data_IF_204811757475
#
_entry.id   IF_204811757475
#
_cell.length_a   1.000
_cell.length_b   1.000
_cell.length_c   1.000
_cell.angle_alpha   90.00
_cell.angle_beta   90.00
_cell.angle_gamma   90.00
#
_symmetry.space_group_name_H-M   'P 1'
#
loop_
_entity.id
_entity.type
_entity.pdbx_description
1 polymer ?
#
# COMPACT_ATOMS: atom_id res chain seq x y z
N UNK A 1 -1.68 -7.61 -15.35
CA UNK A 1 -2.48 -7.42 -14.26
C UNK A 1 -3.66 -6.88 -15.69
N UNK A 2 -5.19 -6.57 -15.69
CA UNK A 2 -5.29 -5.86 -16.38
C UNK A 2 -5.56 -4.08 -15.71
N UNK A 3 -5.34 -3.74 -16.39
CA UNK A 3 -4.51 -2.18 -16.36
C UNK A 3 -5.65 -1.19 -15.44
N UNK A 4 -6.79 -1.18 -15.52
CA UNK A 4 -7.71 -0.97 -14.94
C UNK A 4 -8.66 -1.60 -13.61
N UNK A 5 -7.56 -2.43 -13.08
CA UNK A 5 -8.15 -3.45 -11.75
C UNK A 5 -7.36 -2.96 -10.71
N UNK A 6 -7.55 -2.97 -9.91
CA UNK A 6 -7.39 -3.07 -8.31
C UNK A 6 -6.96 -4.35 -7.94
N UNK A 7 -6.02 -4.70 -7.08
CA UNK A 7 -5.92 -5.70 -6.71
C UNK A 7 -5.06 -5.82 -5.03
N UNK A 8 -5.45 -6.58 -4.35
CA UNK A 8 -5.39 -6.75 -3.14
C UNK A 8 -4.97 -7.56 -2.73
N UNK A 9 -3.48 -7.84 -2.34
CA UNK A 9 -3.09 -9.34 -1.70
C UNK A 9 -2.92 -9.14 0.03
N UNK A 10 -3.88 -10.05 0.72
CA UNK A 10 -3.12 -10.25 2.08
C UNK A 10 -2.48 -11.37 2.29
N UNK A 11 -1.72 -11.07 3.00
CA UNK A 11 -0.95 -12.31 3.75
C UNK A 11 -1.00 -12.30 5.35
N UNK A 12 0.03 -12.74 6.28
CA UNK A 12 -0.59 -13.02 7.90
C UNK A 12 -0.27 -11.12 8.27
N UNK A 13 1.08 -10.70 8.03
CA UNK A 13 0.97 -9.26 8.71
C UNK A 13 1.55 -8.40 7.10
N UNK A 14 0.56 -8.37 6.51
CA UNK A 14 1.02 -7.82 5.19
C UNK A 14 -0.29 -7.57 4.17
N UNK A 15 -0.42 -6.07 3.87
CA UNK A 15 -1.10 -5.92 3.05
C UNK A 15 -0.75 -5.55 1.76
N UNK A 16 -0.87 -5.55 0.56
CA UNK A 16 -0.40 -5.11 -0.50
C UNK A 16 -1.79 -4.60 -1.56
N UNK A 17 -1.83 -3.60 -1.85
CA UNK A 17 -2.90 -3.11 -2.67
C UNK A 17 -1.61 -2.51 -3.88
N UNK A 18 -2.23 -3.30 -5.30
CA UNK A 18 -1.55 -2.84 -6.42
C UNK A 18 -2.78 -2.57 -7.56
N UNK A 19 -2.68 -1.24 -8.17
CA UNK A 19 -3.10 -0.61 -9.33
C UNK A 19 -3.11 0.65 -9.60
N UNK A 20 -3.93 0.58 -10.98
CA UNK A 20 -3.49 1.28 -12.80
C UNK A 20 -4.22 2.26 -12.39
N UNK A 21 -3.88 3.10 -14.08
CA UNK A 21 -4.61 4.15 -14.67
C UNK A 21 -5.20 5.31 -13.32
N UNK A 22 -4.18 5.52 -12.43
CA UNK A 22 -4.21 6.67 -11.33
C UNK A 22 -3.89 7.64 -12.28
N UNK A 23 -3.11 7.85 -12.89
CA UNK A 23 -2.66 9.21 -13.98
C UNK A 23 -3.80 9.97 -14.04
N UNK A 24 -3.42 11.54 -13.98
CA UNK A 24 -4.46 12.45 -14.33
C UNK A 24 -3.92 12.82 -15.76
N UNK A 25 -4.77 13.24 -16.74
CA UNK A 25 -4.92 13.45 -17.97
C UNK A 25 -3.41 15.00 -17.89
N UNK A 26 -2.98 15.62 -16.39
CA UNK A 26 -2.46 16.65 -16.89
C UNK A 26 -0.60 16.40 -16.68
N UNK A 27 -0.73 15.32 -15.74
CA UNK A 27 0.13 14.35 -15.43
C UNK A 27 0.77 13.60 -16.73
N UNK A 28 -0.30 13.13 -17.35
CA UNK A 28 0.75 12.51 -18.54
C UNK A 28 0.65 13.34 -19.99
N UNK A 29 0.29 14.68 -19.38
CA UNK A 29 0.75 15.65 -20.42
C UNK A 29 2.34 16.58 -19.89
N UNK A 30 2.23 16.69 -18.77
CA UNK A 30 3.42 16.33 -17.91
C UNK A 30 5.03 15.77 -18.28
N UNK A 31 4.70 14.55 -18.51
CA UNK A 31 5.33 13.45 -18.76
C UNK A 31 6.16 13.55 -20.30
N UNK A 32 4.80 13.88 -21.17
CA UNK A 32 5.09 13.77 -23.11
C UNK A 32 6.09 15.07 -22.63
N UNK A 33 6.33 16.36 -21.90
CA UNK A 33 6.77 17.67 -22.06
C UNK A 33 8.25 17.00 -21.29
N UNK A 34 8.72 15.95 -21.04
CA UNK A 34 10.11 15.44 -20.11
C UNK A 34 10.07 15.76 -18.81
N UNK A 35 8.97 15.88 -18.11
CA UNK A 35 8.99 16.04 -16.55
C UNK A 35 8.37 15.08 -16.05
N UNK A 36 8.53 14.04 -15.70
CA UNK A 36 8.41 12.72 -15.95
C UNK A 36 8.99 12.82 -14.26
N UNK A 37 10.08 13.36 -13.40
CA UNK A 37 10.69 13.17 -12.51
C UNK A 37 10.00 14.03 -11.36
N UNK A 38 9.09 15.77 -12.32
CA UNK A 38 8.42 16.19 -11.36
C UNK A 38 7.01 15.10 -10.66
N UNK A 39 6.69 14.87 -11.80
CA UNK A 39 5.12 13.49 -11.34
C UNK A 39 5.55 13.02 -10.72
N UNK A 40 6.86 12.16 -10.55
CA UNK A 40 7.10 10.92 -9.43
C UNK A 40 7.08 11.79 -8.38
N UNK A 41 7.62 12.83 -8.39
CA UNK A 41 7.92 13.41 -6.90
C UNK A 41 5.91 14.04 -6.49
N UNK A 42 5.41 14.85 -7.16
CA UNK A 42 4.01 15.05 -6.80
C UNK A 42 3.29 13.45 -6.22
N UNK A 43 3.12 12.63 -7.23
CA UNK A 43 2.78 11.88 -6.63
C UNK A 43 3.25 10.72 -5.50
N UNK A 44 4.56 10.93 -5.10
CA UNK A 44 5.03 10.20 -3.82
C UNK A 44 4.21 11.18 -2.57
N UNK A 45 4.56 12.60 -2.66
CA UNK A 45 4.03 13.52 -1.97
C UNK A 45 2.54 13.69 -1.43
N UNK A 46 1.60 13.17 -2.91
CA UNK A 46 0.20 12.90 -2.44
C UNK A 46 -0.12 11.35 -1.63
N UNK A 47 0.77 10.24 -1.94
CA UNK A 47 0.90 8.95 -1.08
C UNK A 47 1.41 9.40 0.39
N UNK A 48 2.26 10.02 0.62
CA UNK A 48 2.77 10.75 1.80
C UNK A 48 1.53 11.08 2.90
N UNK A 49 1.52 11.84 2.08
CA UNK A 49 0.13 13.05 2.77
C UNK A 49 -1.06 11.96 3.04
N UNK A 50 -1.68 11.00 2.57
CA UNK A 50 -2.79 10.27 2.61
C UNK A 50 -2.40 8.96 3.37
N UNK A 51 -0.99 9.13 3.57
CA UNK A 51 -0.77 7.64 4.35
C UNK A 51 -1.45 7.25 5.42
N UNK A 52 -1.75 8.48 6.38
CA UNK A 52 -2.49 8.12 7.53
C UNK A 52 -3.69 7.44 7.63
N UNK A 53 -4.60 8.72 6.78
CA UNK A 53 -6.01 8.09 6.50
C UNK A 53 -5.69 6.69 5.56
N UNK A 54 -4.65 6.38 4.60
CA UNK A 54 -5.18 4.71 4.26
C UNK A 54 -4.88 4.03 5.19
N UNK A 55 -3.58 4.03 6.03
CA UNK A 55 -3.26 3.23 7.13
C UNK A 55 -4.94 3.16 8.31
N UNK A 56 -5.26 4.05 8.64
CA UNK A 56 -6.36 4.17 9.22
C UNK A 56 -8.21 3.63 9.10
N UNK A 57 -7.67 3.56 7.27
CA UNK A 57 -8.90 2.98 6.30
C UNK A 57 -8.61 1.49 6.74
N UNK A 58 -6.94 0.78 6.50
CA UNK A 58 -7.27 -0.69 6.92
C UNK A 58 -7.06 -1.25 8.06
N UNK A 59 -7.02 -0.54 8.99
CA UNK A 59 -6.88 -0.45 10.40
C UNK A 59 -8.60 -1.15 10.67
N UNK A 60 -8.97 -0.03 10.47
CA UNK A 60 -10.74 -0.21 10.37
C UNK A 60 -11.01 -1.75 9.86
N UNK A 61 -10.99 -1.98 8.43
CA UNK A 61 -11.09 -2.92 8.10
C UNK A 61 -11.16 -4.46 8.46
N UNK A 62 -9.58 -3.98 9.44
CA UNK A 62 -8.53 -5.12 9.61
C UNK A 62 -8.90 -5.46 11.15
N UNK A 63 -9.12 -4.57 11.70
CA UNK A 63 -8.94 -4.48 13.25
C UNK A 63 -7.81 -4.90 14.15
N UNK A 64 -6.80 -4.47 13.02
CA UNK A 64 -5.19 -4.63 12.99
C UNK A 64 -4.55 -3.44 12.67
N UNK A 65 -3.59 -3.13 13.64
CA UNK A 65 -2.60 -1.76 13.83
C UNK A 65 -2.11 -1.74 12.58
N UNK A 66 -1.44 -1.16 11.75
CA UNK A 66 -0.90 -0.91 10.84
C UNK A 66 0.30 0.18 11.65
N UNK A 67 1.94 -1.17 11.19
CA UNK A 67 2.37 -0.20 12.10
C UNK A 67 3.95 0.24 11.54
N UNK A 68 3.74 0.05 9.84
CA UNK A 68 4.09 0.55 8.86
C UNK A 68 3.39 1.04 7.52
N UNK A 69 3.44 2.01 6.27
CA UNK A 69 3.23 2.34 5.06
C UNK A 69 4.51 2.67 4.37
N UNK A 70 4.09 2.53 3.10
CA UNK A 70 5.02 2.34 2.03
C UNK A 70 4.30 2.48 0.96
N UNK A 71 4.42 3.42 -0.32
CA UNK A 71 4.22 3.78 -1.43
C UNK A 71 5.02 3.76 -2.57
N UNK A 72 4.96 3.23 -3.44
CA UNK A 72 5.63 3.25 -5.13
C UNK A 72 4.86 3.38 -6.07
N UNK A 73 5.34 4.70 -6.93
CA UNK A 73 4.36 4.62 -8.66
C UNK A 73 5.50 3.97 -9.69
N UNK A 74 4.96 3.93 -10.59
CA UNK A 74 5.47 3.69 -12.06
C UNK A 74 5.11 4.20 -13.40
N UNK A 75 5.48 5.06 -13.74
CA UNK A 75 4.64 6.01 -14.97
C UNK A 75 4.10 5.38 -16.24
N UNK A 76 5.53 4.19 -16.54
CA UNK A 76 4.77 3.87 -17.59
C UNK A 76 5.64 1.88 -17.73
N UNK A 77 4.35 0.91 -17.12
CA UNK A 77 3.19 1.06 -17.37
C UNK A 77 2.75 2.25 -16.41
N UNK A 78 1.34 2.36 -16.26
CA UNK A 78 1.29 3.57 -15.15
C UNK A 78 0.18 2.32 -13.86
N UNK A 79 0.91 2.56 -12.96
CA UNK A 79 1.05 1.24 -11.87
C UNK A 79 1.30 2.26 -10.47
N UNK A 80 0.57 2.13 -9.49
CA UNK A 80 1.09 2.36 -8.12
C UNK A 80 0.89 0.84 -7.05
N UNK A 81 1.74 1.15 -6.19
CA UNK A 81 1.74 0.14 -4.98
C UNK A 81 1.45 0.74 -3.62
N UNK A 82 0.69 -0.09 -2.67
CA UNK A 82 0.51 0.84 -1.39
C UNK A 82 0.82 -0.66 -0.36
N UNK A 83 1.58 -0.59 0.58
CA UNK A 83 2.13 -1.75 1.30
C UNK A 83 2.03 -1.47 2.76
N UNK A 84 1.20 -1.97 3.16
CA UNK A 84 1.25 -1.80 4.70
C UNK A 84 1.61 -3.08 5.57
N UNK A 85 2.52 -3.24 6.86
CA UNK A 85 2.71 -4.10 7.89
C UNK A 85 1.68 -3.86 8.71
N UNK A 86 0.94 -5.13 9.62
CA UNK A 86 0.03 -5.42 10.64
C UNK A 86 1.19 -5.59 11.56
N UNK A 87 0.57 -5.72 13.09
CA UNK A 87 1.00 -5.94 13.70
C UNK A 87 0.84 -7.16 13.97
N UNK A 88 1.83 -8.06 14.25
CA UNK A 88 1.91 -9.55 14.30
C UNK A 88 0.62 -10.16 14.94
N UNK A 89 -0.27 -11.15 14.83
CA UNK A 89 -1.30 -11.97 15.77
C UNK A 89 -0.65 -12.56 16.42
N UNK A 90 -0.35 -12.32 17.94
CA UNK A 90 -0.18 -13.27 19.60
C UNK A 90 -0.40 -14.71 18.95
N UNK A 91 0.69 -15.66 18.64
CA UNK A 91 0.45 -17.14 18.47
C UNK A 91 -0.51 -17.54 19.45
N UNK A 92 -1.61 -17.89 18.98
CA UNK A 92 -2.51 -18.72 19.82
C UNK A 92 -2.20 -20.36 20.35
N UNK A 93 -1.10 -20.76 19.35
CA UNK A 93 -0.22 -21.75 19.76
C UNK A 93 1.31 -22.06 20.67
N UNK A 94 1.57 -20.34 22.14
CA UNK A 94 2.33 -20.19 22.92
C UNK A 94 1.83 -20.59 24.19
N UNK A 95 0.35 -21.18 24.56
CA UNK A 95 -0.06 -21.39 25.82
C UNK A 95 -0.27 -23.01 25.66
N UNK A 96 0.73 -23.78 25.23
CA UNK A 96 0.17 -25.50 24.91
C UNK A 96 1.20 -26.05 25.70
N UNK A 97 1.97 -26.42 27.16
CA UNK A 97 2.47 -27.43 27.83
C UNK A 97 3.89 -27.23 28.33
N UNK A 98 3.69 -27.66 29.94
CA UNK A 98 2.68 -28.61 30.42
C UNK A 98 2.42 -28.25 32.47
N UNK A 99 1.70 -28.59 32.88
CA UNK A 99 2.30 -29.14 34.52
C UNK A 99 3.20 -29.77 34.70
N UNK A 100 4.31 -29.85 35.32
CA UNK A 100 5.19 -30.46 35.62
C UNK A 100 5.13 -31.36 37.22
N UNK A 101 4.63 -32.41 37.03
CA UNK A 101 4.20 -33.82 37.99
C UNK A 101 5.53 -34.00 38.59
#
# INVERSE_FOLDING_TARGET
>A
MDRDATRTTLAEDLVVVVFGDSMLKAEKSLIDDGKAPLVMKLRREFQNTMGGDLSSAVEEVLDRKVIAFMSANHLDPDLAAEVFILDPVPDASANGGSPTD
#
